data_IF_348494818208
#
_entry.id   IF_348494818208
#
_cell.length_a   1.000
_cell.length_b   1.000
_cell.length_c   1.000
_cell.angle_alpha   90.00
_cell.angle_beta   90.00
_cell.angle_gamma   90.00
#
_symmetry.space_group_name_H-M   'P 1'
#
loop_
_entity.id
_entity.type
_entity.pdbx_description
1 polymer ?
#
# COMPACT_ATOMS: atom_id res chain seq x y z
N UNK A 1 -1.78 -11.05 12.77
CA UNK A 1 -0.53 -10.20 13.09
C UNK A 1 0.24 -10.72 11.76
N UNK A 2 1.44 -9.47 11.35
CA UNK A 2 2.07 -10.11 10.78
C UNK A 2 3.43 -9.15 10.51
N UNK A 3 4.65 -9.70 10.41
CA UNK A 3 5.74 -9.15 10.60
C UNK A 3 6.63 -9.59 9.00
N UNK A 4 7.96 -8.73 9.17
CA UNK A 4 9.19 -8.62 8.12
C UNK A 4 10.10 -9.63 8.30
N UNK A 5 10.83 -10.93 8.10
CA UNK A 5 11.52 -11.31 8.41
C UNK A 5 13.36 -10.74 7.77
N UNK A 6 12.76 -10.09 7.09
CA UNK A 6 14.67 -9.37 6.89
C UNK A 6 13.62 -7.58 7.01
N UNK A 7 14.25 -7.23 8.06
CA UNK A 7 14.16 -5.69 8.33
C UNK A 7 15.57 -4.63 8.72
N UNK A 8 16.10 -4.08 8.09
CA UNK A 8 16.82 -2.63 8.68
C UNK A 8 16.73 -2.84 10.33
N UNK A 9 18.02 -3.00 10.99
CA UNK A 9 17.72 -2.23 12.68
C UNK A 9 16.73 -3.01 13.12
N UNK A 10 16.48 -4.12 13.18
CA UNK A 10 15.39 -4.87 13.97
C UNK A 10 15.80 -5.28 14.68
N UNK A 11 16.30 -4.96 15.90
CA UNK A 11 16.78 -5.12 16.90
C UNK A 11 16.09 -3.46 17.56
N UNK A 12 15.62 -2.57 16.70
CA UNK A 12 15.33 -1.16 17.62
C UNK A 12 13.98 -1.25 16.81
N UNK A 13 13.79 -1.74 15.56
CA UNK A 13 12.39 -1.47 14.81
C UNK A 13 11.53 -2.76 14.95
N UNK A 14 10.50 -2.88 15.11
CA UNK A 14 9.63 -3.68 14.82
C UNK A 14 8.96 -3.73 13.77
N UNK A 15 8.95 -2.68 12.65
CA UNK A 15 8.76 -2.84 11.53
C UNK A 15 9.97 -2.28 10.59
N UNK A 16 9.54 -2.47 8.88
CA UNK A 16 10.48 -2.64 8.10
C UNK A 16 10.79 -0.95 7.65
N UNK A 17 11.23 -0.44 8.68
CA UNK A 17 11.65 1.36 8.03
C UNK A 17 12.15 1.43 6.87
N UNK A 18 12.70 0.88 6.13
CA UNK A 18 13.43 1.02 4.56
C UNK A 18 11.75 0.90 3.42
N UNK A 19 10.81 -0.01 4.16
CA UNK A 19 9.77 -0.24 3.68
C UNK A 19 8.93 1.28 3.50
N UNK A 20 8.75 1.45 5.50
CA UNK A 20 7.89 2.43 4.97
C UNK A 20 8.28 3.76 5.20
N UNK A 21 9.56 3.84 5.03
CA UNK A 21 10.63 5.48 4.66
C UNK A 21 10.58 5.89 3.25
N UNK A 22 11.33 4.88 2.55
CA UNK A 22 11.35 4.65 1.19
C UNK A 22 10.68 4.25 0.27
N UNK A 23 10.52 3.16 0.19
CA UNK A 23 9.45 2.34 -0.89
C UNK A 23 8.08 2.86 -0.62
N UNK A 24 7.54 2.85 0.26
CA UNK A 24 6.22 3.35 0.16
C UNK A 24 6.08 5.09 -0.58
N UNK A 25 6.53 5.74 0.42
CA UNK A 25 6.63 7.34 -0.67
C UNK A 25 6.92 7.25 -1.95
N UNK A 26 8.26 6.81 -2.19
CA UNK A 26 8.35 6.25 -3.89
C UNK A 26 7.64 6.04 -4.35
N UNK A 27 6.80 4.67 -3.81
CA UNK A 27 5.48 4.19 -4.76
C UNK A 27 4.31 5.13 -4.95
N UNK A 28 4.00 5.93 -3.72
CA UNK A 28 3.22 6.52 -4.06
C UNK A 28 3.23 8.06 -4.81
N UNK A 29 4.39 8.33 -5.12
CA UNK A 29 4.58 9.78 -6.02
C UNK A 29 3.87 8.88 -7.59
N UNK A 30 4.32 8.12 -8.30
CA UNK A 30 3.57 8.04 -9.42
C UNK A 30 2.04 7.60 -9.64
N UNK A 31 1.56 6.97 -8.51
CA UNK A 31 0.15 6.84 -8.34
C UNK A 31 -0.54 7.90 -7.82
N UNK A 32 -0.24 8.68 -7.33
CA UNK A 32 -0.59 9.84 -7.08
C UNK A 32 -1.31 11.13 -8.16
N UNK A 33 0.16 10.95 -9.24
CA UNK A 33 0.45 11.80 -9.97
C UNK A 33 -0.81 11.14 -11.13
N UNK A 34 -0.94 9.66 -11.28
CA UNK A 34 -2.31 9.12 -12.06
C UNK A 34 -3.48 9.40 -11.59
N UNK A 35 -3.79 9.40 -10.43
CA UNK A 35 -4.82 10.01 -9.43
C UNK A 35 -5.15 10.96 -10.01
N UNK A 36 -4.66 11.65 -9.77
CA UNK A 36 -4.71 13.42 -10.72
C UNK A 36 -5.04 13.61 -11.44
N UNK A 37 -4.40 13.12 -12.98
CA UNK A 37 -4.99 12.90 -14.00
C UNK A 37 -6.58 12.53 -14.78
N UNK A 38 -6.83 11.32 -13.72
CA UNK A 38 -7.98 11.01 -13.91
C UNK A 38 -9.33 11.71 -13.79
N UNK A 39 -10.07 11.51 -14.40
CA UNK A 39 -12.15 11.91 -13.72
C UNK A 39 -12.28 10.77 -12.65
N UNK A 40 -14.00 11.62 -12.24
CA UNK A 40 -13.87 11.09 -11.10
C UNK A 40 -14.05 9.74 -10.83
N UNK A 41 -14.89 9.28 -12.01
CA UNK A 41 -15.02 7.50 -12.02
C UNK A 41 -13.56 6.43 -11.93
N UNK A 42 -13.10 6.94 -12.55
CA UNK A 42 -11.67 6.78 -13.47
C UNK A 42 -10.86 6.58 -12.52
N UNK A 43 -10.92 7.43 -11.21
CA UNK A 43 -10.25 7.43 -9.86
C UNK A 43 -10.57 6.22 -8.98
N UNK A 44 -12.18 6.12 -9.43
CA UNK A 44 -12.42 4.59 -8.14
C UNK A 44 -12.33 4.00 -8.94
N UNK A 45 -11.97 3.53 -10.16
CA UNK A 45 -11.85 1.90 -11.09
C UNK A 45 -10.09 1.90 -10.66
N UNK A 46 -9.78 3.07 -10.94
CA UNK A 46 -8.19 2.62 -10.60
C UNK A 46 -7.46 2.49 -9.31
N UNK A 47 -8.69 2.90 -8.61
CA UNK A 47 -8.04 2.83 -6.84
C UNK A 47 -8.49 1.43 -6.68
N UNK A 48 -9.46 0.61 -6.88
CA UNK A 48 -9.73 -0.51 -6.56
C UNK A 48 -8.84 -1.63 -7.69
N UNK A 49 -8.29 -0.69 -9.03
CA UNK A 49 -7.51 -1.84 -9.63
C UNK A 49 -5.92 -2.26 -9.06
N UNK A 50 -5.20 -0.92 -8.34
CA UNK A 50 -4.27 -0.91 -8.25
C UNK A 50 -4.21 -1.29 -6.49
N UNK A 51 -5.37 -1.75 -5.51
CA UNK A 51 -5.73 -2.33 -4.43
C UNK A 51 -5.11 -3.70 -5.05
N UNK A 52 -6.54 -4.40 -5.96
CA UNK A 52 -6.17 -5.32 -5.86
C UNK A 52 -4.91 -6.02 -6.33
N UNK A 53 -4.05 -5.47 -7.21
CA UNK A 53 -3.07 -5.77 -7.88
C UNK A 53 -1.64 -5.62 -6.66
N UNK A 54 -2.06 -4.72 -5.67
CA UNK A 54 -1.22 -4.40 -4.36
C UNK A 54 -1.39 -6.01 -3.69
N UNK A 55 -2.42 -6.37 -3.44
CA UNK A 55 -3.09 -7.37 -2.23
C UNK A 55 -2.17 -8.74 -2.87
N UNK A 56 -2.25 -8.79 -4.30
CA UNK A 56 -1.61 -10.01 -5.31
C UNK A 56 -0.05 -9.54 -4.71
N UNK A 57 0.27 -8.91 -5.07
CA UNK A 57 1.69 -8.39 -5.03
C UNK A 57 2.35 -9.02 -3.29
N UNK A 58 1.30 -8.32 -2.72
CA UNK A 58 1.74 -8.80 -1.30
C UNK A 58 1.61 -10.38 -0.95
N UNK A 59 0.62 -10.98 -1.38
CA UNK A 59 0.66 -12.47 -1.59
C UNK A 59 1.90 -12.76 -1.96
N UNK A 60 2.30 -12.12 -3.64
CA UNK A 60 3.67 -12.68 -3.65
C UNK A 60 4.54 -12.77 -2.88
N UNK A 61 4.49 -11.17 -2.18
CA UNK A 61 6.14 -11.13 -1.40
C UNK A 61 6.11 -12.07 -0.10
N UNK A 62 4.60 -12.46 0.56
CA UNK A 62 4.95 -13.56 1.43
C UNK A 62 5.28 -14.69 0.76
N UNK A 63 4.85 -15.24 -0.28
CA UNK A 63 5.74 -16.73 -0.99
C UNK A 63 7.05 -16.25 -1.20
N UNK A 64 7.73 -15.13 -1.39
CA UNK A 64 9.20 -15.10 -1.31
C UNK A 64 9.89 -14.59 0.09
N UNK A 65 8.85 -14.83 1.04
CA UNK A 65 9.40 -14.82 2.66
C UNK A 65 10.11 -13.34 2.69
N UNK A 66 9.26 -12.33 1.68
CA UNK A 66 9.95 -10.90 2.29
C UNK A 66 8.99 -10.30 3.68
N UNK A 67 7.70 -10.87 3.90
CA UNK A 67 6.90 -10.63 5.06
C UNK A 67 6.01 -12.13 5.11
N UNK A 68 5.81 -12.21 6.53
CA UNK A 68 4.72 -13.45 7.12
C UNK A 68 3.72 -12.75 7.73
N UNK A 69 2.60 -13.37 6.95
CA UNK A 69 1.14 -13.13 7.84
C UNK A 69 0.70 -14.47 9.05
N UNK A 70 0.23 -14.39 10.22
CA UNK A 70 -0.50 -15.37 10.70
C UNK A 70 -1.34 -16.38 9.98
N UNK A 71 -1.33 -17.75 9.95
CA UNK A 71 -1.87 -18.13 9.66
C UNK A 71 -3.58 -18.42 9.16
N UNK A 72 -4.40 -17.17 9.67
CA UNK A 72 -5.76 -16.92 9.77
C UNK A 72 -5.75 -15.59 9.04
N UNK A 73 -4.62 -15.16 8.52
CA UNK A 73 -4.97 -14.01 8.03
C UNK A 73 -5.58 -13.73 6.38
N UNK A 74 -7.05 -13.25 6.38
CA UNK A 74 -7.74 -12.98 5.66
C UNK A 74 -7.17 -12.00 4.75
N UNK A 75 -6.73 -12.28 3.19
CA UNK A 75 -6.22 -11.44 2.11
C UNK A 75 -7.38 -10.49 1.79
N UNK A 76 -8.61 -10.59 1.97
CA UNK A 76 -9.93 -10.15 1.58
C UNK A 76 -9.85 -8.95 2.45
N UNK A 77 -9.00 -8.49 3.57
CA UNK A 77 -8.92 -7.70 4.92
C UNK A 77 -7.74 -6.91 4.06
N UNK A 78 -6.23 -7.33 3.73
CA UNK A 78 -5.43 -6.63 2.96
C UNK A 78 -6.30 -6.00 1.72
N UNK A 79 -6.61 -6.08 0.81
CA UNK A 79 -7.41 -5.47 -0.39
C UNK A 79 -8.21 -4.37 -0.04
N UNK A 80 -9.35 -4.12 1.28
CA UNK A 80 -9.84 -3.62 1.74
C UNK A 80 -9.01 -2.26 2.21
N UNK A 81 -8.05 -2.46 2.86
CA UNK A 81 -7.31 -1.71 3.44
C UNK A 81 -6.37 -0.71 2.46
N UNK A 82 -5.92 -1.14 0.78
CA UNK A 82 -5.11 -0.83 0.58
C UNK A 82 -6.47 0.14 -0.48
N UNK A 83 -7.52 -0.42 -0.51
CA UNK A 83 -8.81 0.46 -0.68
C UNK A 83 -8.91 1.73 -0.35
N UNK A 84 -8.90 1.53 1.38
CA UNK A 84 -9.09 2.46 2.24
C UNK A 84 -8.25 3.87 2.35
N UNK A 85 -6.15 2.99 1.92
CA UNK A 85 -5.25 3.80 2.13
C UNK A 85 -5.31 4.56 0.96
N UNK A 86 -5.07 4.21 -0.50
CA UNK A 86 -5.19 4.81 -1.55
C UNK A 86 -6.75 5.79 -1.77
N UNK A 87 -7.74 5.48 -0.95
CA UNK A 87 -8.65 6.35 -1.49
C UNK A 87 -8.28 7.64 -0.33
N UNK A 88 -7.68 7.53 0.94
CA UNK A 88 -7.49 8.63 2.00
C UNK A 88 -6.03 9.46 1.61
N UNK A 89 -5.50 8.70 1.01
CA UNK A 89 -4.19 9.92 0.94
C UNK A 89 -4.77 10.17 -0.75
N UNK A 90 -5.45 9.98 -1.47
CA UNK A 90 -5.79 10.58 -2.90
C UNK A 90 -6.96 11.62 -2.16
N UNK A 91 -7.69 11.50 -1.40
CA UNK A 91 -8.18 12.97 -0.69
C UNK A 91 -7.43 13.96 0.00
N UNK A 92 -7.02 12.61 0.81
CA UNK A 92 -5.87 14.33 1.28
C UNK A 92 -5.05 15.03 0.91
N UNK A 93 -4.49 14.39 -0.65
CA UNK A 93 -3.39 14.86 -1.51
C UNK A 93 -4.62 16.01 -2.31
N UNK A 94 -5.71 15.71 -2.93
CA UNK A 94 -6.97 16.29 -3.30
C UNK A 94 -7.06 17.74 -2.84
N UNK A 95 -7.09 17.69 -1.30
CA UNK A 95 -7.32 18.28 -0.17
C UNK A 95 -6.14 19.60 0.16
N UNK A 96 -5.30 19.07 -0.26
CA UNK A 96 -4.15 19.96 -0.20
C UNK A 96 -3.32 21.00 -1.20
N UNK A 97 -3.83 19.99 -1.96
CA UNK A 97 -3.25 20.95 -3.50
C UNK A 97 -4.32 21.47 -3.79
N UNK A 98 -5.58 21.52 -3.72
CA UNK A 98 -6.98 22.79 -3.90
C UNK A 98 -6.36 23.63 -3.35
N UNK A 99 -6.28 25.32 -4.16
CA UNK A 99 -6.34 26.08 -4.25
C UNK A 99 -7.75 26.47 -3.80
#
# INVERSE_FOLDING_TARGET
>A
MYYFPIRPFSAIFSINILFTLAVLPIFMIPLLKIMQSLNGWLKGLFALTISLAMAALEKMAEDMGLFVHADHWHHLYTFAGYCLFIGLISAFHGWINRK
#
